data_IF_966189039586
#
_entry.id   IF_966189039586
#
_cell.length_a   1.000
_cell.length_b   1.000
_cell.length_c   1.000
_cell.angle_alpha   90.00
_cell.angle_beta   90.00
_cell.angle_gamma   90.00
#
_symmetry.space_group_name_H-M   'P 1'
#
loop_
_entity.id
_entity.type
_entity.pdbx_description
1 polymer ?
#
# COMPACT_ATOMS: atom_id res chain seq x y z
N UNK A 1 -8.50 14.12 -15.59
CA UNK A 1 -8.07 13.36 -16.53
C UNK A 1 -9.50 12.70 -16.93
N UNK A 2 -9.85 12.84 -18.20
CA UNK A 2 -11.13 11.82 -18.28
C UNK A 2 -10.99 10.47 -18.50
N UNK A 3 -11.52 9.34 -18.22
CA UNK A 3 -11.37 8.42 -17.91
C UNK A 3 -12.27 7.62 -19.44
N UNK A 4 -11.04 7.41 -20.15
CA UNK A 4 -11.35 6.21 -21.45
C UNK A 4 -11.81 4.77 -21.46
N UNK A 5 -13.15 5.30 -22.21
CA UNK A 5 -14.33 3.56 -21.92
C UNK A 5 -13.14 2.61 -22.99
N UNK A 6 -12.69 1.76 -22.42
CA UNK A 6 -12.33 0.42 -22.89
C UNK A 6 -13.04 -0.43 -22.97
N UNK A 7 -13.55 -1.60 -23.98
CA UNK A 7 -14.74 -2.86 -23.79
C UNK A 7 -13.68 -3.88 -23.74
N UNK A 8 -13.45 -4.81 -23.08
CA UNK A 8 -12.83 -6.33 -23.23
C UNK A 8 -13.70 -7.28 -23.13
N UNK A 9 -13.67 -8.41 -23.47
CA UNK A 9 -14.21 -9.44 -23.40
C UNK A 9 -13.79 -10.52 -22.42
N UNK A 10 -14.62 -10.80 -21.42
CA UNK A 10 -13.99 -12.55 -20.30
C UNK A 10 -15.08 -13.04 -20.10
N UNK A 11 -14.05 -14.07 -19.85
CA UNK A 11 -15.12 -15.28 -19.25
C UNK A 11 -16.13 -15.10 -18.18
N UNK A 12 -17.55 -15.09 -18.81
CA UNK A 12 -18.65 -14.47 -17.94
C UNK A 12 -18.74 -15.58 -16.06
N UNK A 13 -18.58 -16.52 -16.41
CA UNK A 13 -18.41 -17.12 -15.07
C UNK A 13 -17.11 -17.17 -13.56
N UNK A 14 -15.77 -16.56 -14.45
CA UNK A 14 -14.94 -16.54 -13.67
C UNK A 14 -15.31 -14.71 -13.65
N UNK A 15 -15.63 -13.43 -14.64
CA UNK A 15 -15.92 -12.28 -14.00
C UNK A 15 -16.74 -12.46 -12.64
N UNK A 16 -18.13 -13.20 -12.55
CA UNK A 16 -19.29 -13.03 -12.20
C UNK A 16 -18.44 -13.77 -10.23
N UNK A 17 -17.49 -14.81 -10.70
CA UNK A 17 -16.88 -15.53 -9.25
C UNK A 17 -15.93 -14.28 -8.74
N UNK A 18 -15.51 -13.50 -9.79
CA UNK A 18 -14.07 -12.74 -9.16
C UNK A 18 -15.06 -11.30 -8.46
N UNK A 19 -15.89 -10.34 -8.86
CA UNK A 19 -16.95 -9.76 -8.16
C UNK A 19 -17.81 -9.88 -6.88
N UNK A 20 -18.02 -11.36 -6.63
CA UNK A 20 -18.38 -11.95 -5.63
C UNK A 20 -17.46 -12.31 -4.77
N UNK A 21 -16.22 -12.51 -4.76
CA UNK A 21 -15.14 -13.03 -3.98
C UNK A 21 -14.92 -11.48 -3.45
N UNK A 22 -14.76 -9.86 -4.81
CA UNK A 22 -13.89 -8.90 -3.68
C UNK A 22 -15.57 -7.81 -3.33
N UNK A 23 -16.86 -8.30 -3.58
CA UNK A 23 -17.95 -7.97 -2.77
C UNK A 23 -17.93 -6.55 -3.53
N UNK A 24 -17.69 -6.34 -5.59
CA UNK A 24 -17.58 -5.24 -6.14
C UNK A 24 -18.79 -5.00 -6.70
N UNK A 25 -19.74 -3.91 -6.42
CA UNK A 25 -20.86 -2.88 -6.87
C UNK A 25 -21.07 -3.35 -8.50
N UNK A 26 -19.83 -3.25 -9.34
CA UNK A 26 -19.96 -3.39 -10.63
C UNK A 26 -18.44 -4.20 -11.28
N UNK A 27 -18.41 -4.12 -12.51
CA UNK A 27 -17.27 -4.60 -13.20
C UNK A 27 -16.11 -4.69 -13.57
N UNK A 28 -16.78 -2.63 -13.51
CA UNK A 28 -15.29 -1.90 -13.31
C UNK A 28 -14.96 -1.63 -12.31
N UNK A 29 -15.54 -2.14 -11.51
CA UNK A 29 -14.78 -2.03 -9.81
C UNK A 29 -13.87 -2.95 -9.86
N UNK A 30 -14.20 -4.08 -10.44
CA UNK A 30 -13.51 -5.65 -9.93
C UNK A 30 -12.31 -5.08 -10.75
N UNK A 31 -12.29 -4.29 -11.83
CA UNK A 31 -10.99 -4.25 -12.86
C UNK A 31 -10.34 -3.56 -12.52
N UNK A 32 -10.92 -2.20 -11.98
CA UNK A 32 -10.33 -1.21 -11.81
C UNK A 32 -9.22 -1.71 -10.17
N UNK A 33 -9.54 -2.31 -9.28
CA UNK A 33 -8.90 -2.66 -8.30
C UNK A 33 -7.72 -3.95 -8.91
N UNK A 34 -8.18 -5.33 -9.99
CA UNK A 34 -7.72 -5.96 -10.60
C UNK A 34 -6.43 -5.39 -10.93
N UNK A 35 -6.52 -4.58 -11.46
CA UNK A 35 -5.51 -3.65 -12.31
C UNK A 35 -4.58 -2.70 -11.03
N UNK A 36 -4.84 -2.14 -10.33
CA UNK A 36 -4.37 -1.55 -9.36
C UNK A 36 -3.59 -2.66 -8.40
N UNK A 37 -3.71 -3.49 -8.34
CA UNK A 37 -3.08 -4.44 -7.36
C UNK A 37 -2.30 -5.24 -8.56
N UNK A 38 -2.17 -5.62 -9.97
CA UNK A 38 -1.24 -5.72 -10.57
C UNK A 38 0.21 -4.96 -10.97
N UNK A 39 -0.75 -3.75 -11.18
CA UNK A 39 0.56 -2.93 -11.42
C UNK A 39 1.60 -2.70 -9.91
N UNK A 40 0.54 -2.21 -9.13
CA UNK A 40 1.66 -2.54 -7.73
C UNK A 40 2.63 -3.81 -7.09
N UNK A 41 1.68 -4.71 -7.63
CA UNK A 41 2.64 -5.98 -7.36
C UNK A 41 4.03 -5.39 -8.82
N UNK A 42 3.53 -5.35 -9.76
CA UNK A 42 4.34 -5.06 -11.20
C UNK A 42 5.58 -4.47 -10.87
N UNK A 43 5.39 -3.04 -9.83
CA UNK A 43 6.48 -2.31 -9.51
C UNK A 43 7.09 -2.72 -8.66
N UNK A 44 6.48 -3.46 -7.76
CA UNK A 44 7.43 -3.81 -6.62
C UNK A 44 8.23 -4.74 -7.02
N UNK A 45 8.02 -5.71 -7.70
CA UNK A 45 8.82 -7.20 -8.40
C UNK A 45 10.02 -6.30 -9.06
N UNK A 46 9.68 -4.90 -10.07
CA UNK A 46 10.91 -4.15 -10.55
C UNK A 46 11.70 -3.18 -9.67
N UNK A 47 10.94 -3.36 -8.68
CA UNK A 47 12.01 -2.53 -7.58
C UNK A 47 13.17 -3.28 -6.80
N UNK A 48 12.61 -4.56 -6.58
CA UNK A 48 13.34 -5.69 -5.95
C UNK A 48 14.47 -6.05 -7.10
N UNK A 49 14.17 -6.45 -8.43
CA UNK A 49 14.99 -6.61 -9.28
C UNK A 49 16.08 -5.37 -9.81
N UNK A 50 15.53 -4.16 -9.47
CA UNK A 50 16.59 -3.01 -9.75
C UNK A 50 17.72 -2.52 -8.76
N UNK A 51 17.11 -2.98 -6.72
CA UNK A 51 17.74 -3.09 -5.62
C UNK A 51 18.71 -4.29 -5.65
N UNK A 52 18.48 -5.52 -6.49
CA UNK A 52 19.33 -6.86 -6.60
C UNK A 52 20.29 -6.29 -7.87
N UNK A 53 20.00 -5.87 -8.61
CA UNK A 53 20.83 -5.24 -9.70
C UNK A 53 22.12 -4.04 -9.37
N UNK A 54 21.55 -3.60 -8.19
CA UNK A 54 22.50 -2.20 -7.99
C UNK A 54 22.66 -2.27 -6.60
N UNK A 55 23.12 -2.73 -5.51
CA UNK A 55 22.94 -3.21 -4.06
C UNK A 55 23.01 -1.93 -3.63
N UNK A 56 22.43 -1.26 -2.55
CA UNK A 56 22.95 0.11 -1.77
C UNK A 56 24.57 -0.58 -1.47
N UNK A 57 25.40 0.82 -1.52
CA UNK A 57 26.76 0.83 -0.84
C UNK A 57 26.85 0.43 0.69
N UNK A 58 27.68 0.37 1.82
CA UNK A 58 28.11 -0.05 2.66
C UNK A 58 27.75 1.32 3.39
N UNK A 59 28.28 2.32 2.60
CA UNK A 59 27.80 3.68 3.09
C UNK A 59 26.47 4.32 3.08
N UNK A 60 25.54 4.27 1.98
CA UNK A 60 24.13 4.15 1.69
C UNK A 60 23.16 3.25 2.71
N UNK A 61 23.68 2.47 3.26
CA UNK A 61 23.08 1.31 3.92
C UNK A 61 23.05 1.54 5.42
N UNK A 62 24.47 2.35 5.89
CA UNK A 62 24.69 2.47 7.14
C UNK A 62 23.97 3.98 7.56
N UNK A 63 23.42 5.17 6.38
CA UNK A 63 22.54 6.34 6.67
C UNK A 63 21.19 5.82 6.82
N UNK A 64 21.17 4.46 5.95
CA UNK A 64 19.18 4.18 5.65
C UNK A 64 19.29 3.49 7.49
N UNK A 65 20.29 3.00 8.00
CA UNK A 65 20.21 2.21 9.47
C UNK A 65 20.04 3.77 10.41
N UNK A 66 21.26 4.55 9.94
CA UNK A 66 21.04 5.88 11.16
C UNK A 66 19.49 6.61 11.24
N UNK A 67 19.30 6.44 9.85
CA UNK A 67 17.90 6.91 10.14
C UNK A 67 16.43 6.22 10.81
N UNK A 68 16.64 5.01 11.15
CA UNK A 68 15.74 3.96 11.94
C UNK A 68 15.06 4.69 12.96
N UNK A 69 14.45 5.44 13.24
CA UNK A 69 13.85 5.75 14.26
C UNK A 69 12.54 4.83 15.20
N UNK A 70 12.50 3.89 14.66
CA UNK A 70 11.40 2.56 15.15
C UNK A 70 11.66 2.42 17.00
N UNK A 71 12.89 2.64 17.13
CA UNK A 71 13.75 2.70 18.67
C UNK A 71 13.37 4.05 19.25
N UNK A 72 13.00 5.02 18.77
CA UNK A 72 12.07 6.14 19.53
C UNK A 72 10.99 5.96 20.23
N UNK A 73 10.89 5.57 21.60
CA UNK A 73 9.46 5.67 22.46
C UNK A 73 8.93 6.82 22.10
N UNK A 74 7.70 7.29 22.37
CA UNK A 74 7.22 8.53 23.08
C UNK A 74 7.65 8.59 24.01
N UNK A 75 8.78 9.34 24.64
CA UNK A 75 9.17 9.86 26.21
C UNK A 75 8.70 11.05 26.09
N UNK A 76 7.70 11.23 25.02
CA UNK A 76 6.53 12.34 25.55
C UNK A 76 5.52 12.40 26.50
N UNK A 77 5.35 12.34 27.89
CA UNK A 77 4.79 12.65 28.99
C UNK A 77 3.16 13.18 28.70
N UNK A 78 2.53 13.16 27.76
CA UNK A 78 1.20 13.63 26.95
C UNK A 78 0.23 14.37 28.49
N UNK A 79 0.12 13.29 29.13
CA UNK A 79 -0.69 13.23 30.47
C UNK A 79 -0.72 14.29 31.26
N UNK A 80 0.98 14.36 31.27
CA UNK A 80 1.43 15.47 32.18
C UNK A 80 1.34 17.16 31.63
N UNK A 81 1.04 16.95 30.39
CA UNK A 81 0.31 18.41 29.95
C UNK A 81 -0.78 18.46 29.47
N UNK A 82 -1.84 17.38 29.48
CA UNK A 82 -2.72 17.70 29.10
C UNK A 82 -4.14 16.90 30.29
N UNK A 83 -3.68 17.23 31.81
CA UNK A 83 -4.10 16.37 32.68
C UNK A 83 -5.75 16.90 32.85
N UNK A 84 -6.35 17.93 31.91
CA UNK A 84 -7.91 18.01 32.37
C UNK A 84 -8.62 16.59 31.26
N UNK A 85 -7.69 15.79 30.39
CA UNK A 85 -8.22 14.93 29.29
C UNK A 85 -8.43 13.85 29.94
N UNK A 86 -8.27 13.43 30.78
CA UNK A 86 -8.52 11.96 31.74
C UNK A 86 -9.74 12.36 32.92
N UNK A 87 -10.18 12.96 32.68
CA UNK A 87 -11.70 13.06 33.24
C UNK A 87 -13.12 12.28 32.40
N UNK A 88 -12.93 10.65 32.93
CA UNK A 88 -14.41 9.93 32.40
C UNK A 88 -15.64 11.19 32.85
N UNK A 89 -16.31 11.91 32.19
CA UNK A 89 -17.75 11.84 32.77
C UNK A 89 -18.52 10.42 32.50
#
# INVERSE_FOLDING_TARGET
MAKEKVTITLDRAKANRARSLVAARSMSQVIDLALERLIEAERLRRDIAAYRRVPPTPVEAAIALAADNSALGDETAWEALYPELEAPR
#
